data_IF_435771064278
#
_entry.id   IF_435771064278
#
_cell.length_a   1.000
_cell.length_b   1.000
_cell.length_c   1.000
_cell.angle_alpha   90.00
_cell.angle_beta   90.00
_cell.angle_gamma   90.00
#
_symmetry.space_group_name_H-M   'P 1'
#
loop_
_entity.id
_entity.type
_entity.pdbx_description
1 polymer ?
#
# COMPACT_ATOMS: atom_id res chain seq x y z
N UNK A 1 2.19 -14.12 3.82
CA UNK A 1 1.67 -13.34 5.15
C UNK A 1 0.93 -12.70 4.54
N UNK A 2 0.49 -11.49 4.95
CA UNK A 2 -0.80 -10.83 4.51
C UNK A 2 -0.61 -9.49 3.38
N UNK A 3 0.52 -9.88 2.67
CA UNK A 3 0.97 -8.24 2.43
C UNK A 3 0.32 -7.80 1.74
N UNK A 4 -0.11 -8.87 0.15
CA UNK A 4 -1.71 -8.41 -0.66
C UNK A 4 -2.41 -7.84 -0.21
N UNK A 5 -3.28 -8.40 1.03
CA UNK A 5 -4.26 -8.12 1.48
C UNK A 5 -3.91 -6.05 2.24
N UNK A 6 -2.96 -5.86 2.53
CA UNK A 6 -2.41 -4.94 3.32
C UNK A 6 -2.30 -3.72 1.96
N UNK A 7 -1.74 -4.38 0.69
CA UNK A 7 -1.66 -3.42 -0.22
C UNK A 7 -3.17 -3.45 -1.35
N UNK A 8 -3.99 -4.73 -1.55
CA UNK A 8 -5.28 -4.23 -1.79
C UNK A 8 -6.29 -3.28 -0.67
N UNK A 9 -5.52 -3.44 0.29
CA UNK A 9 -6.75 -2.49 1.56
C UNK A 9 -6.45 -1.11 1.29
N UNK A 10 -5.34 -0.92 1.11
CA UNK A 10 -4.69 1.01 0.84
C UNK A 10 -5.11 1.26 -0.39
N UNK A 11 -5.37 0.31 -1.59
CA UNK A 11 -5.50 0.49 -3.10
C UNK A 11 -7.11 0.81 -2.97
N UNK A 12 -7.90 -0.39 -2.24
CA UNK A 12 -9.17 -0.07 -2.45
C UNK A 12 -9.90 1.36 -1.88
N UNK A 13 -9.21 1.80 -0.51
CA UNK A 13 -9.11 2.76 0.13
C UNK A 13 -9.00 4.09 -0.87
N UNK A 14 -7.54 4.17 -1.37
CA UNK A 14 -7.67 4.92 -2.11
C UNK A 14 -8.55 5.40 -3.47
N UNK A 15 -8.97 4.38 -3.71
CA UNK A 15 -10.06 4.23 -5.32
C UNK A 15 -10.93 5.00 -4.78
N UNK A 16 -11.66 4.50 -3.20
CA UNK A 16 -12.60 5.22 -2.63
C UNK A 16 -12.57 6.38 -2.73
N UNK A 17 -11.58 7.23 -2.06
CA UNK A 17 -11.14 8.83 -2.21
C UNK A 17 -11.88 8.90 -3.68
N UNK A 18 -11.25 8.34 -4.67
CA UNK A 18 -10.62 9.00 -6.03
C UNK A 18 -12.09 8.67 -6.69
N UNK A 19 -13.04 8.08 -6.18
CA UNK A 19 -14.60 8.25 -6.75
C UNK A 19 -15.23 8.79 -6.05
N UNK A 20 -14.86 9.63 -4.71
CA UNK A 20 -15.25 10.78 -3.89
C UNK A 20 -15.57 11.91 -4.61
N UNK A 21 -13.86 12.16 -5.23
CA UNK A 21 -13.52 13.24 -5.42
C UNK A 21 -12.97 13.51 -7.34
N UNK A 22 -13.81 12.83 -7.68
CA UNK A 22 -13.33 12.69 -9.17
C UNK A 22 -14.53 13.85 -9.55
N UNK A 23 -15.37 13.99 -9.70
CA UNK A 23 -16.15 15.30 -9.88
C UNK A 23 -15.57 16.80 -9.77
N UNK A 24 -14.45 16.62 -8.63
CA UNK A 24 -13.82 18.22 -8.62
C UNK A 24 -12.61 18.19 -9.53
N UNK A 25 -11.95 16.86 -9.72
CA UNK A 25 -10.47 16.69 -10.45
C UNK A 25 -10.54 15.50 -10.77
N UNK A 26 -10.45 14.99 -12.02
CA UNK A 26 -10.30 14.12 -12.84
C UNK A 26 -8.67 13.50 -12.97
N UNK A 27 -7.98 14.25 -12.79
CA UNK A 27 -6.14 14.10 -12.66
C UNK A 27 -5.57 13.62 -11.55
N UNK A 28 -6.24 13.21 -10.74
CA UNK A 28 -5.84 12.71 -9.47
C UNK A 28 -5.17 11.40 -9.77
N UNK A 29 -3.57 11.48 -9.05
CA UNK A 29 -3.13 10.24 -9.29
C UNK A 29 -2.93 9.47 -8.02
N UNK A 30 -3.21 7.94 -8.08
CA UNK A 30 -2.39 7.47 -6.74
C UNK A 30 -0.94 6.90 -6.87
N UNK A 31 -0.43 6.91 -6.04
CA UNK A 31 0.85 6.96 -5.77
C UNK A 31 1.67 6.49 -4.27
N UNK A 32 2.84 6.18 -4.52
CA UNK A 32 3.39 5.58 -3.50
C UNK A 32 2.88 4.46 -2.52
N UNK A 33 2.14 3.82 -3.26
CA UNK A 33 1.78 2.56 -2.85
C UNK A 33 3.18 1.15 -2.83
N UNK A 34 2.97 1.16 -1.12
CA UNK A 34 4.56 0.22 -0.93
C UNK A 34 4.04 -0.69 0.22
N UNK A 35 4.83 -1.65 0.44
CA UNK A 35 4.66 -2.19 1.95
C UNK A 35 6.12 -1.59 2.47
N UNK A 36 5.31 -1.25 3.96
CA UNK A 36 6.58 -0.29 4.88
C UNK A 36 6.61 -1.36 6.11
N UNK A 37 6.03 -2.40 6.48
CA UNK A 37 6.79 -3.60 7.33
C UNK A 37 5.90 -4.51 6.85
N UNK A 38 6.45 -5.97 7.07
CA UNK A 38 6.23 -7.23 7.26
C UNK A 38 7.07 -8.16 8.51
N UNK A 39 5.90 -8.24 9.51
CA UNK A 39 6.97 -9.54 10.05
C UNK A 39 6.24 -10.81 10.00
N UNK A 40 7.17 -11.79 10.09
CA UNK A 40 6.96 -13.62 10.08
C UNK A 40 7.08 -13.83 8.99
N UNK A 41 6.65 -15.35 9.06
CA UNK A 41 7.39 -16.46 7.93
C UNK A 41 8.73 -16.63 7.64
N UNK A 42 8.52 -17.56 6.80
CA UNK A 42 10.12 -18.39 6.71
C UNK A 42 10.77 -16.78 6.26
N UNK A 43 10.50 -15.67 5.43
CA UNK A 43 11.81 -14.51 5.23
C UNK A 43 11.57 -13.85 6.44
N UNK A 44 11.75 -14.00 7.85
CA UNK A 44 11.74 -13.08 8.87
C UNK A 44 11.06 -11.79 8.77
N UNK A 45 11.88 -10.75 9.55
CA UNK A 45 11.01 -9.23 8.94
C UNK A 45 11.21 -8.41 7.94
N UNK A 46 10.75 -7.56 7.94
CA UNK A 46 10.93 -7.04 6.32
C UNK A 46 10.66 -5.29 6.75
N UNK A 47 11.45 -4.12 6.63
CA UNK A 47 11.21 -3.06 6.76
C UNK A 47 11.77 -2.04 5.43
N UNK A 48 11.11 -1.33 5.15
CA UNK A 48 11.11 -0.98 4.09
C UNK A 48 12.65 0.52 4.24
N UNK A 49 12.37 0.75 5.57
CA UNK A 49 13.76 2.34 5.41
C UNK A 49 15.01 1.56 5.75
N UNK A 50 15.00 0.03 6.05
CA UNK A 50 15.99 -0.64 5.91
C UNK A 50 16.31 -1.30 4.57
N UNK A 51 15.64 -1.28 4.00
CA UNK A 51 16.14 -1.82 2.30
C UNK A 51 16.14 -3.31 1.85
N UNK A 52 15.92 -3.74 2.69
CA UNK A 52 15.95 -5.43 2.27
C UNK A 52 14.87 -6.23 3.81
N UNK A 53 15.10 -7.50 4.15
CA UNK A 53 14.88 -8.65 4.75
C UNK A 53 15.59 -8.60 5.73
N UNK A 54 15.59 -7.78 7.18
CA UNK A 54 16.22 -8.73 7.63
C UNK A 54 16.00 -9.56 8.83
#
# INVERSE_FOLDING_TARGET
GVEMEALTGVSTALLTIYDMCKALDKGMELGEIYLVEKTGGKSGHYVRAEGGYV
#
